data_IF_759090578800
#
_entry.id   IF_759090578800
#
_cell.length_a   1.000
_cell.length_b   1.000
_cell.length_c   1.000
_cell.angle_alpha   90.00
_cell.angle_beta   90.00
_cell.angle_gamma   90.00
#
_symmetry.space_group_name_H-M   'P 1'
#
loop_
_entity.id
_entity.type
_entity.pdbx_description
1 polymer ?
#
# COMPACT_ATOMS: atom_id res chain seq x y z
N UNK A 1 -9.28 9.29 -5.27
CA UNK A 1 -9.28 10.09 -4.04
C UNK A 1 -7.47 9.20 -3.34
N UNK A 2 -6.78 8.94 -4.34
CA UNK A 2 -5.69 8.31 -3.79
C UNK A 2 -4.79 9.62 -3.35
N UNK A 3 -3.94 9.17 -2.51
CA UNK A 3 -2.67 10.90 -1.73
C UNK A 3 -1.89 10.95 -3.33
N UNK A 4 -1.25 12.12 -3.84
CA UNK A 4 -0.92 12.76 -4.63
C UNK A 4 0.34 12.05 -4.62
N UNK A 5 1.19 11.57 -3.89
CA UNK A 5 2.36 10.14 -3.99
C UNK A 5 1.99 9.00 -5.16
N UNK A 6 0.65 8.46 -4.84
CA UNK A 6 0.13 7.78 -5.96
C UNK A 6 -0.25 8.33 -7.70
N UNK A 7 -1.06 9.52 -7.01
CA UNK A 7 -1.44 10.20 -8.59
C UNK A 7 -0.39 10.43 -9.20
N UNK A 8 0.36 11.44 -8.81
CA UNK A 8 1.53 11.73 -9.52
C UNK A 8 2.51 10.75 -10.67
N UNK A 9 2.71 9.43 -9.39
CA UNK A 9 3.32 8.37 -9.96
C UNK A 9 2.42 7.78 -11.11
N UNK A 10 1.32 7.79 -10.74
CA UNK A 10 0.73 7.22 -11.91
C UNK A 10 0.68 8.00 -13.33
N UNK A 11 0.40 9.14 -13.05
CA UNK A 11 0.40 10.27 -14.33
C UNK A 11 1.92 10.34 -14.62
N UNK A 12 2.87 10.23 -14.00
CA UNK A 12 4.50 9.86 -14.78
C UNK A 12 4.07 8.56 -16.09
N UNK A 13 3.74 7.56 -15.30
CA UNK A 13 3.58 6.46 -16.18
C UNK A 13 2.72 6.22 -16.88
N UNK A 14 1.07 6.74 -17.10
CA UNK A 14 0.72 7.73 -18.29
C UNK A 14 1.40 8.53 -19.34
N UNK A 15 2.18 9.62 -18.81
CA UNK A 15 2.79 10.57 -19.62
C UNK A 15 3.70 9.16 -20.26
N UNK A 16 4.73 8.28 -19.97
CA UNK A 16 5.01 7.30 -20.65
C UNK A 16 4.88 6.45 -21.75
N UNK A 17 3.55 6.49 -21.90
CA UNK A 17 2.68 5.43 -22.45
C UNK A 17 2.16 4.21 -21.56
N UNK A 18 2.14 4.23 -20.45
CA UNK A 18 1.61 3.13 -19.85
C UNK A 18 -0.04 3.43 -19.65
N UNK A 19 -0.84 2.60 -19.94
CA UNK A 19 -2.31 2.90 -19.94
C UNK A 19 -2.86 2.85 -18.25
N UNK A 20 -3.67 3.99 -17.64
CA UNK A 20 -4.11 4.35 -16.73
C UNK A 20 -4.93 4.89 -16.63
N UNK A 21 -6.02 3.67 -15.85
CA UNK A 21 -7.65 3.65 -15.60
C UNK A 21 -7.65 4.78 -14.12
N UNK A 22 -8.40 5.53 -13.26
CA UNK A 22 -8.63 6.44 -12.24
C UNK A 22 -10.10 6.03 -12.11
N UNK A 23 -9.94 5.10 -11.23
CA UNK A 23 -12.04 4.25 -10.67
C UNK A 23 -12.16 6.11 -9.95
N UNK A 24 -13.27 6.10 -9.75
CA UNK A 24 -14.09 7.41 -9.32
C UNK A 24 -14.58 6.93 -7.79
N UNK A 25 -15.02 7.25 -6.77
CA UNK A 25 -15.27 6.31 -5.42
C UNK A 25 -17.00 6.45 -5.48
N UNK A 26 -17.56 6.08 -5.10
CA UNK A 26 -19.08 6.46 -5.25
C UNK A 26 -19.60 7.27 -3.80
N UNK A 27 -20.59 7.78 -3.45
CA UNK A 27 -21.10 8.84 -2.66
C UNK A 27 -20.46 8.90 -1.58
N UNK A 28 -20.07 7.69 -1.19
CA UNK A 28 -19.69 7.34 -0.03
C UNK A 28 -18.32 7.64 0.25
N UNK A 29 -17.34 8.01 -0.75
CA UNK A 29 -16.03 7.64 -0.64
C UNK A 29 -15.24 6.91 -0.71
N UNK A 30 -15.80 5.37 -1.42
CA UNK A 30 -15.71 3.82 -1.58
C UNK A 30 -15.55 3.82 -2.90
N UNK A 31 -14.46 2.40 -2.91
CA UNK A 31 -13.96 1.80 -4.36
C UNK A 31 -14.82 0.41 -4.13
N UNK A 32 -15.75 0.36 -4.85
CA UNK A 32 -16.56 -1.55 -4.37
C UNK A 32 -15.75 -2.08 -5.65
N UNK A 33 -15.74 -3.47 -4.97
CA UNK A 33 -15.08 -4.70 -5.99
C UNK A 33 -16.14 -4.47 -7.01
N UNK A 34 -16.73 -4.35 -7.65
CA UNK A 34 -17.38 -4.49 -8.83
C UNK A 34 -17.24 -3.48 -9.51
N UNK A 35 -16.77 -2.26 -9.34
CA UNK A 35 -16.18 -1.03 -10.14
C UNK A 35 -14.41 -1.07 -10.06
N UNK A 36 -13.56 -2.34 -9.23
CA UNK A 36 -12.85 -2.39 -9.53
C UNK A 36 -12.52 -4.06 -10.73
N UNK A 37 -13.10 -4.60 -10.45
CA UNK A 37 -13.94 -5.64 -11.74
C UNK A 37 -14.44 -4.94 -12.90
N UNK A 38 -14.72 -3.92 -13.07
CA UNK A 38 -15.71 -3.97 -14.80
C UNK A 38 -14.13 -3.32 -15.46
N UNK A 39 -13.56 -2.82 -14.91
CA UNK A 39 -12.51 -1.52 -15.10
C UNK A 39 -11.30 -2.57 -15.56
N UNK A 40 -10.92 -4.22 -15.02
CA UNK A 40 -9.93 -4.44 -14.98
C UNK A 40 -9.89 -4.89 -16.42
N UNK A 41 -9.01 -4.89 -17.00
CA UNK A 41 -8.48 -5.19 -18.54
C UNK A 41 -7.57 -7.06 -18.35
N UNK A 42 -7.47 -7.40 -19.75
CA UNK A 42 -6.37 -8.00 -19.73
C UNK A 42 -5.37 -8.18 -19.63
N UNK A 43 -4.82 -6.81 -19.61
CA UNK A 43 -3.45 -6.36 -19.88
C UNK A 43 -2.82 -5.63 -18.24
N UNK A 44 -4.12 -5.63 -17.89
CA UNK A 44 -3.74 -5.16 -16.62
C UNK A 44 -3.02 -5.69 -15.50
N UNK A 45 -1.64 -4.99 -15.34
CA UNK A 45 -0.61 -5.47 -14.63
C UNK A 45 -0.47 -5.30 -13.05
N UNK A 46 -1.61 -3.99 -12.55
CA UNK A 46 -1.13 -3.45 -11.21
C UNK A 46 -2.21 -2.80 -10.90
N UNK A 47 -2.95 -2.72 -9.69
CA UNK A 47 -3.85 -2.23 -9.00
C UNK A 47 -3.63 -1.72 -7.86
N UNK A 48 -3.92 -0.37 -7.97
CA UNK A 48 -2.91 0.42 -6.83
C UNK A 48 -4.40 1.14 -6.00
N UNK A 49 -4.49 0.95 -4.76
CA UNK A 49 -5.77 1.37 -3.95
C UNK A 49 -5.57 1.79 -2.64
N UNK A 50 -5.55 2.74 -1.81
CA UNK A 50 -5.72 3.29 -0.67
C UNK A 50 -6.36 2.72 0.52
N UNK A 51 -5.96 1.85 1.31
CA UNK A 51 -6.93 1.18 2.91
C UNK A 51 -7.75 2.49 3.49
N UNK A 52 -7.05 3.47 3.58
CA UNK A 52 -7.87 4.09 4.70
C UNK A 52 -7.17 5.78 3.81
N UNK A 53 -8.36 6.67 3.27
CA UNK A 53 -8.51 8.09 2.79
C UNK A 53 -7.88 8.76 3.76
N UNK A 54 -7.11 9.75 3.65
CA UNK A 54 -6.72 10.66 4.50
C UNK A 54 -7.46 11.83 4.88
N UNK A 55 -8.24 12.33 3.96
CA UNK A 55 -9.21 13.49 3.93
C UNK A 55 -10.29 13.03 4.68
N UNK A 56 -10.88 12.06 4.42
CA UNK A 56 -12.20 11.44 4.67
C UNK A 56 -12.10 10.36 5.67
N UNK A 57 -11.37 9.32 5.72
CA UNK A 57 -11.35 8.84 6.90
C UNK A 57 -11.77 7.42 6.53
N UNK A 58 -12.28 7.32 5.01
CA UNK A 58 -13.20 5.66 4.37
C UNK A 58 -12.34 4.75 4.46
N UNK A 59 -12.62 3.98 4.53
CA UNK A 59 -11.75 2.73 4.94
C UNK A 59 -12.38 1.62 3.42
N UNK A 60 -11.39 1.44 2.41
CA UNK A 60 -12.26 0.54 1.18
C UNK A 60 -11.70 -1.14 2.01
N UNK A 61 -12.45 -1.91 1.46
CA UNK A 61 -12.53 -3.49 1.67
C UNK A 61 -11.29 -3.84 1.02
N UNK A 62 -10.63 -3.57 1.18
CA UNK A 62 -9.25 -4.36 0.39
C UNK A 62 -9.32 -5.94 0.09
N UNK A 63 -10.07 -6.60 1.17
CA UNK A 63 -9.91 -8.30 1.14
C UNK A 63 -10.73 -8.92 -0.42
N UNK A 64 -12.33 -8.02 -0.21
CA UNK A 64 -12.60 -8.61 -1.40
C UNK A 64 -12.63 -7.81 -2.74
N UNK A 65 -11.71 -6.70 -2.79
CA UNK A 65 -10.84 -6.09 -3.78
C UNK A 65 -10.23 -6.75 -4.30
N UNK A 66 -9.40 -6.97 -3.09
CA UNK A 66 -7.54 -7.93 -3.36
C UNK A 66 -8.15 -9.58 -4.31
N UNK A 67 -9.06 -10.04 -3.87
CA UNK A 67 -9.54 -11.63 -4.50
C UNK A 67 -10.13 -11.04 -6.07
N UNK A 68 -10.91 -9.66 -6.31
CA UNK A 68 -11.56 -9.49 -7.73
C UNK A 68 -10.17 -9.41 -8.50
N UNK A 69 -8.79 -8.61 -8.13
CA UNK A 69 -7.54 -8.48 -8.65
C UNK A 69 -6.86 -9.69 -8.83
N UNK A 70 -7.02 -10.76 -8.17
CA UNK A 70 -6.40 -11.79 -7.93
C UNK A 70 -6.64 -12.73 -8.56
N UNK A 71 -7.84 -12.86 -9.41
CA UNK A 71 -8.99 -13.42 -10.18
C UNK A 71 -8.34 -13.56 -11.84
N UNK A 72 -7.55 -12.18 -11.92
CA UNK A 72 -7.23 -11.39 -13.07
C UNK A 72 -5.57 -11.56 -13.49
N UNK A 73 -5.37 -11.98 -11.73
CA UNK A 73 -3.47 -12.28 -12.35
C UNK A 73 -3.10 -11.01 -12.08
N UNK A 74 -3.13 -9.83 -11.93
CA UNK A 74 -2.67 -8.39 -11.34
C UNK A 74 -2.16 -8.50 -10.07
N UNK A 75 -1.22 -7.96 -9.99
CA UNK A 75 -0.84 -6.97 -8.59
C UNK A 75 -1.75 -6.59 -7.38
N UNK A 76 -1.74 -6.84 -6.97
CA UNK A 76 -2.82 -6.06 -5.70
C UNK A 76 -1.50 -4.87 -4.95
N UNK A 77 -1.27 -3.53 -5.15
CA UNK A 77 -0.86 -2.62 -4.29
C UNK A 77 -1.67 -1.91 -3.50
N UNK A 78 -1.65 -1.98 -1.66
CA UNK A 78 -2.05 -0.96 -1.22
C UNK A 78 -1.33 -0.03 -0.23
N UNK A 79 -2.03 1.38 -0.46
CA UNK A 79 -1.65 2.34 0.34
C UNK A 79 -2.10 2.48 1.37
N UNK A 80 -1.12 1.67 2.25
CA UNK A 80 -1.81 1.88 3.69
C UNK A 80 -1.00 2.69 4.72
N UNK A 81 -0.60 3.71 4.45
CA UNK A 81 -0.22 4.80 5.22
C UNK A 81 -0.98 5.82 6.28
N UNK A 82 -1.91 5.29 5.78
CA UNK A 82 -3.06 5.93 6.83
C UNK A 82 -3.73 4.67 7.63
N UNK A 83 -4.05 3.71 7.04
CA UNK A 83 -4.01 2.49 7.69
C UNK A 83 -3.74 2.14 8.95
N UNK A 84 -1.96 2.03 8.74
CA UNK A 84 -1.10 1.16 9.82
C UNK A 84 -1.42 1.90 11.04
N UNK A 85 -1.71 1.17 12.00
CA UNK A 85 -1.73 0.86 13.31
C UNK A 85 -3.30 1.59 14.07
N UNK A 86 -4.37 1.81 13.24
CA UNK A 86 -5.37 2.39 13.23
C UNK A 86 -6.45 1.19 12.70
N UNK A 87 -6.33 0.41 11.65
CA UNK A 87 -7.07 -0.68 11.52
C UNK A 87 -6.19 -1.94 11.69
N UNK A 88 -7.14 -2.97 11.57
CA UNK A 88 -6.64 -3.99 11.86
C UNK A 88 -5.97 -4.67 10.27
N UNK A 89 -4.54 -5.14 9.85
CA UNK A 89 -3.82 -5.76 8.51
C UNK A 89 -3.04 -6.49 9.11
N UNK A 90 -4.01 -8.52 8.21
CA UNK A 90 -2.92 -8.98 8.29
C UNK A 90 -3.01 -9.48 6.84
N UNK A 91 -1.34 -9.49 6.83
CA UNK A 91 -0.90 -9.72 5.00
C UNK A 91 -0.95 -11.20 5.52
N UNK A 92 -0.65 -12.45 6.30
CA UNK A 92 -0.71 -13.48 5.75
C UNK A 92 -2.14 -14.03 5.39
N UNK A 93 -3.33 -12.98 5.67
CA UNK A 93 -4.51 -13.69 4.90
C UNK A 93 -4.86 -12.55 3.87
N UNK A 94 -4.68 -11.18 3.53
CA UNK A 94 -5.11 -10.20 3.11
C UNK A 94 -4.57 -10.76 1.47
N UNK A 95 -5.46 -10.52 0.59
CA UNK A 95 -5.14 -11.14 -0.73
C UNK A 95 -4.27 -9.20 -1.50
N UNK A 96 -3.05 -9.05 -0.62
CA UNK A 96 -2.64 -7.64 -1.31
C UNK A 96 -0.76 -8.52 -1.11
N UNK A 97 -0.45 -8.02 -2.41
CA UNK A 97 0.70 -8.26 -3.18
C UNK A 97 2.11 -7.56 -2.89
N UNK A 98 1.46 -6.06 -2.29
CA UNK A 98 2.28 -5.16 -2.21
C UNK A 98 2.05 -4.26 -1.35
N UNK A 99 2.43 -3.51 0.31
CA UNK A 99 1.83 -2.88 0.93
C UNK A 99 2.50 -1.68 1.10
N UNK A 100 2.45 -0.37 1.21
CA UNK A 100 3.38 1.28 1.59
C UNK A 100 2.67 1.44 3.04
N UNK A 101 4.36 1.66 3.83
CA UNK A 101 3.35 2.44 5.09
C UNK A 101 4.73 3.44 4.85
N UNK A 102 4.11 4.52 6.16
CA UNK A 102 4.58 5.52 6.43
C UNK A 102 4.98 6.08 7.94
N UNK A 103 6.53 6.39 8.27
CA UNK A 103 6.46 5.97 9.52
C UNK A 103 6.05 7.05 10.42
N UNK A 104 6.28 8.19 9.81
CA UNK A 104 5.30 9.66 10.38
C UNK A 104 3.58 9.31 10.77
N UNK A 105 3.04 8.53 10.02
CA UNK A 105 1.79 8.78 9.88
C UNK A 105 1.38 7.63 11.24
N UNK A 106 2.57 6.85 11.70
CA UNK A 106 2.41 5.86 13.19
C UNK A 106 2.97 6.49 14.43
N UNK A 107 3.35 8.35 14.22
CA UNK A 107 4.31 8.85 15.30
C UNK A 107 5.61 8.67 15.26
N UNK A 108 6.24 7.65 13.89
CA UNK A 108 7.57 7.19 14.07
C UNK A 108 8.17 8.58 13.15
N UNK A 109 9.48 8.35 12.64
CA UNK A 109 10.38 9.61 12.16
C UNK A 109 10.18 9.84 10.47
N UNK A 110 10.09 11.02 10.08
CA UNK A 110 9.79 11.44 9.20
C UNK A 110 11.11 10.94 8.31
N UNK A 111 11.52 10.53 6.71
CA UNK A 111 11.82 10.51 5.91
C UNK A 111 12.20 9.06 6.02
N UNK A 112 11.62 7.73 6.36
CA UNK A 112 11.60 6.48 6.80
C UNK A 112 10.28 5.72 6.34
N UNK A 113 9.86 4.96 5.51
CA UNK A 113 8.65 4.11 4.91
C UNK A 113 9.12 2.69 5.04
N UNK A 114 8.16 1.74 5.04
CA UNK A 114 8.30 0.28 4.57
C UNK A 114 7.40 -0.11 3.17
N UNK A 115 8.05 -0.69 2.25
CA UNK A 115 7.05 -1.66 1.06
C UNK A 115 7.18 -3.30 1.38
N UNK A 116 5.99 -3.61 1.94
CA UNK A 116 5.90 -4.92 2.33
C UNK A 116 5.87 -5.76 0.81
N UNK A 117 6.23 -6.80 0.12
CA UNK A 117 6.58 -7.71 -0.91
C UNK A 117 5.98 -8.88 -0.32
N UNK A 118 5.05 -9.34 -1.36
CA UNK A 118 4.84 -10.37 -1.18
C UNK A 118 5.38 -11.66 -2.08
N UNK A 119 4.99 -12.98 -2.25
CA UNK A 119 5.41 -13.82 -2.91
C UNK A 119 5.27 -13.62 -4.30
N UNK A 120 4.24 -12.81 -4.99
CA UNK A 120 3.33 -13.20 -6.36
C UNK A 120 4.31 -11.78 -6.42
N UNK A 121 4.70 -10.84 -5.84
CA UNK A 121 5.23 -9.68 -6.24
C UNK A 121 6.82 -9.46 -6.55
N UNK A 122 7.60 -10.64 -5.61
CA UNK A 122 9.07 -10.80 -5.43
C UNK A 122 9.75 -10.69 -6.64
N UNK A 123 9.20 -11.90 -7.48
CA UNK A 123 9.82 -12.28 -8.90
C UNK A 123 9.32 -10.95 -10.07
N UNK A 124 8.59 -10.08 -9.66
CA UNK A 124 8.10 -9.34 -10.96
C UNK A 124 8.98 -7.67 -10.70
N UNK A 125 8.90 -7.47 -9.54
CA UNK A 125 9.73 -6.35 -9.38
C UNK A 125 11.33 -5.70 -9.84
N UNK A 126 11.43 -4.79 -10.08
CA UNK A 126 12.89 -4.63 -10.51
C UNK A 126 13.52 -3.50 -9.38
N UNK A 127 14.36 -3.30 -9.63
CA UNK A 127 15.29 -2.38 -8.48
C UNK A 127 15.31 -1.19 -8.92
N UNK A 128 15.32 0.13 -8.69
CA UNK A 128 15.04 1.29 -9.34
C UNK A 128 16.59 2.11 -8.88
N UNK A 129 16.94 1.77 -7.67
CA UNK A 129 18.20 2.32 -7.08
C UNK A 129 19.45 1.16 -6.70
N UNK A 130 20.49 1.15 -7.53
CA UNK A 130 21.49 0.16 -7.56
C UNK A 130 22.85 0.27 -6.95
N UNK A 131 23.30 -0.52 -6.63
CA UNK A 131 24.64 -0.68 -5.49
C UNK A 131 24.72 -1.20 -4.22
N UNK A 132 25.59 -1.96 -3.57
CA UNK A 132 25.08 -2.29 -2.08
C UNK A 132 24.67 -3.53 -1.82
N UNK A 133 23.50 -3.97 -2.80
CA UNK A 133 22.40 -5.07 -2.34
C UNK A 133 21.68 -5.19 -1.32
N UNK A 134 21.80 -4.03 -0.80
CA UNK A 134 20.60 -4.09 0.32
C UNK A 134 18.88 -3.76 0.00
N UNK A 135 18.36 -4.80 1.11
CA UNK A 135 17.06 -5.04 0.49
C UNK A 135 16.32 -6.28 -0.05
N UNK A 136 17.59 -6.83 0.20
CA UNK A 136 17.29 -8.42 -0.95
C UNK A 136 18.25 -7.73 -2.29
N UNK A 137 18.18 -6.48 -2.48
CA UNK A 137 18.57 -6.27 -3.87
C UNK A 137 17.72 -5.22 -4.31
N UNK A 138 16.81 -5.38 -3.55
CA UNK A 138 15.44 -4.08 -4.39
C UNK A 138 15.69 -2.63 -4.57
N UNK A 139 16.24 -2.35 -3.28
CA UNK A 139 16.38 -0.51 -3.00
C UNK A 139 17.99 -0.84 -2.27
N UNK A 140 19.07 -0.40 -2.88
CA UNK A 140 20.37 0.02 -2.49
C UNK A 140 20.42 1.00 -1.91
N UNK A 141 21.46 0.94 -0.83
CA UNK A 141 21.78 2.56 -0.23
C UNK A 141 22.12 1.51 1.08
N UNK A 142 23.65 3.05 1.80
CA UNK A 142 23.06 2.76 3.35
C UNK A 142 21.89 2.89 3.78
N UNK A 143 21.39 1.94 4.80
CA UNK A 143 20.43 1.73 5.40
C UNK A 143 20.30 3.20 6.59
N UNK A 144 19.32 3.58 6.69
CA UNK A 144 19.30 4.74 8.00
C UNK A 144 18.79 3.77 9.02
N UNK A 145 19.77 3.13 9.92
CA UNK A 145 19.49 1.95 10.83
C UNK A 145 18.97 2.61 12.13
N UNK A 146 19.43 4.37 12.36
CA UNK A 146 18.34 4.73 13.29
C UNK A 146 17.35 4.92 13.00
N UNK A 147 16.50 4.99 11.77
CA UNK A 147 15.01 5.50 11.28
C UNK A 147 14.38 4.06 11.38
N UNK A 148 15.13 3.23 11.10
CA UNK A 148 14.56 1.57 10.91
C UNK A 148 14.17 1.41 11.87
N UNK A 149 15.35 1.28 13.04
CA UNK A 149 14.91 1.19 14.61
C UNK A 149 13.82 2.13 15.49
N UNK A 150 13.32 3.20 15.27
CA UNK A 150 12.66 3.86 15.65
C UNK A 150 11.07 3.66 15.30
N UNK A 151 11.07 3.16 13.84
CA UNK A 151 9.66 2.92 13.10
C UNK A 151 9.44 1.78 13.53
N UNK A 152 10.59 0.58 13.43
CA UNK A 152 10.13 -0.20 14.25
C UNK A 152 9.57 -0.55 15.66
N UNK A 153 9.63 0.85 16.29
CA UNK A 153 9.47 1.21 17.95
C UNK A 153 8.10 1.64 17.68
N UNK A 154 8.05 2.37 16.43
CA UNK A 154 6.69 3.38 16.22
C UNK A 154 5.53 1.92 15.62
N UNK A 155 6.07 1.38 15.10
CA UNK A 155 4.93 0.16 14.85
C UNK A 155 4.40 -1.14 16.22
N UNK A 156 5.20 -1.03 16.92
CA UNK A 156 5.00 -1.96 18.18
C UNK A 156 4.04 -1.25 18.75
N UNK A 157 4.82 0.47 19.23
CA UNK A 157 3.38 0.55 20.35
C UNK A 157 2.27 0.94 19.33
N UNK A 158 2.12 1.42 18.13
CA UNK A 158 1.00 1.45 17.52
C UNK A 158 0.45 -0.29 17.89
N UNK A 159 0.92 -1.21 17.24
CA UNK A 159 -0.07 -2.30 17.69
C UNK A 159 -0.36 -2.23 19.14
N UNK A 160 0.16 -2.08 19.79
CA UNK A 160 -0.23 -2.08 21.35
C UNK A 160 -1.28 -1.62 21.97
N UNK A 161 -1.12 -0.29 20.99
CA UNK A 161 -2.54 1.15 21.53
C UNK A 161 -3.65 0.71 20.49
N UNK A 162 -3.32 0.12 19.31
CA UNK A 162 -4.76 -0.50 18.74
C UNK A 162 -5.38 -1.53 19.63
N UNK A 163 -4.38 -2.40 20.12
CA UNK A 163 -5.39 -3.53 21.01
C UNK A 163 -6.10 -2.95 21.95
N UNK A 164 -5.65 -1.87 22.76
CA UNK A 164 -5.98 -1.01 23.87
C UNK A 164 -7.01 -0.36 23.78
N UNK A 165 -6.96 0.52 22.61
CA UNK A 165 -7.98 1.02 22.20
C UNK A 165 -9.70 0.31 21.56
N UNK A 166 -9.00 -0.93 20.91
CA UNK A 166 -9.82 -1.91 20.53
C UNK A 166 -11.05 -2.36 21.55
N UNK A 167 -10.01 -2.40 23.03
CA UNK A 167 -11.07 -3.16 23.63
C UNK A 167 -11.59 -1.98 24.96
N UNK A 168 -11.67 -0.84 24.45
CA UNK A 168 -12.42 0.37 24.85
C UNK A 168 -13.77 0.87 24.55
N UNK A 169 -13.70 1.05 23.19
CA UNK A 169 -14.90 0.88 22.02
C UNK A 169 -15.99 -0.01 21.96
#
# INVERSE_FOLDING_TARGET
>A
IEHKAILDTAKQLQDAGVAVTYLVPDAQGLITPQAVSEALREDTFLVSLMLVNNELGTVNDIAAIGEAVRAREALFHVDAAQGAGKVAIDLAHLPVDLMSFSAHKIYGPKGIGALYVGPRAQQRLQAQIHGGGHEGGLRSGTLATHQIAAMGVGVALAAQLFAEEKATI
#
